data_IF_903640662308
#
_entry.id   IF_903640662308
#
_cell.length_a   1.000
_cell.length_b   1.000
_cell.length_c   1.000
_cell.angle_alpha   90.00
_cell.angle_beta   90.00
_cell.angle_gamma   90.00
#
_symmetry.space_group_name_H-M   'P 1'
#
loop_
_entity.id
_entity.type
_entity.pdbx_description
1 polymer ?
#
# COMPACT_ATOMS: atom_id res chain seq x y z
N UNK A 1 8.96 4.25 -1.34
CA UNK A 1 8.02 3.66 -0.76
C UNK A 1 6.55 3.96 -2.50
N UNK A 2 5.38 3.41 -3.19
CA UNK A 2 5.12 3.37 -4.08
C UNK A 2 3.24 3.20 -3.51
N UNK A 3 2.53 3.56 -3.83
CA UNK A 3 1.19 3.73 -3.33
C UNK A 3 0.18 3.17 -4.95
N UNK A 4 -0.02 2.11 -5.33
CA UNK A 4 -0.71 1.65 -6.64
C UNK A 4 -2.40 1.43 -6.48
N UNK A 5 -3.01 2.10 -6.80
CA UNK A 5 -4.75 1.87 -6.68
C UNK A 5 -5.54 0.85 -8.25
N UNK A 6 -5.57 0.23 -8.08
CA UNK A 6 -6.13 -1.03 -9.15
C UNK A 6 -7.77 -1.13 -9.08
N UNK A 7 -8.17 -0.19 -10.31
CA UNK A 7 -9.52 0.21 -10.27
C UNK A 7 -10.08 -1.12 -10.93
N UNK A 8 -9.50 -1.48 -11.56
CA UNK A 8 -10.50 -3.10 -11.92
C UNK A 8 -11.01 -4.19 -10.78
N UNK A 9 -9.74 -4.43 -9.70
CA UNK A 9 -9.86 -5.24 -8.49
C UNK A 9 -10.41 -4.36 -7.11
N UNK A 10 -10.20 -2.98 -7.29
CA UNK A 10 -10.77 -2.01 -6.37
C UNK A 10 -9.53 -2.19 -4.91
N UNK A 11 -8.54 -2.65 -5.67
CA UNK A 11 -7.38 -2.94 -4.19
C UNK A 11 -6.24 -1.81 -4.49
N UNK A 12 -6.00 -1.21 -3.60
CA UNK A 12 -4.91 -0.45 -3.34
C UNK A 12 -3.79 -0.99 -2.53
N UNK A 13 -2.44 -1.11 -3.05
CA UNK A 13 -1.46 -1.60 -2.77
C UNK A 13 -0.54 -0.38 -2.25
N UNK A 14 0.31 -0.83 -1.09
CA UNK A 14 1.36 0.34 -0.62
C UNK A 14 2.17 -0.25 -0.10
N UNK A 15 3.97 -0.05 -1.59
CA UNK A 15 4.82 -0.97 -1.05
C UNK A 15 5.43 0.55 -0.62
N UNK A 16 5.87 -0.26 1.01
CA UNK A 16 6.80 0.57 1.79
C UNK A 16 8.44 0.42 1.62
N UNK A 17 8.68 -0.74 1.22
CA UNK A 17 10.31 -1.26 0.55
C UNK A 17 10.57 -2.03 -0.82
N UNK A 18 11.57 -2.01 -1.09
CA UNK A 18 12.04 -3.03 -2.05
C UNK A 18 12.15 -4.26 -1.84
N UNK A 19 12.61 -4.40 -0.30
CA UNK A 19 12.56 -5.85 0.05
C UNK A 19 11.71 -7.00 -0.23
N UNK A 20 11.77 -8.28 -0.43
CA UNK A 20 10.64 -9.26 -0.82
C UNK A 20 9.75 -9.19 0.51
N UNK A 21 8.53 -9.68 0.68
CA UNK A 21 7.85 -10.26 1.34
C UNK A 21 8.34 -11.67 1.93
N UNK A 22 8.12 -12.11 2.96
CA UNK A 22 8.28 -13.43 3.34
C UNK A 22 7.10 -13.92 4.56
N UNK A 23 6.15 -13.39 4.57
CA UNK A 23 4.92 -13.40 5.45
C UNK A 23 4.45 -12.11 5.13
N UNK A 24 2.84 -12.46 5.29
CA UNK A 24 1.45 -11.86 5.33
C UNK A 24 0.32 -12.12 6.06
N UNK A 25 0.23 -11.04 7.20
CA UNK A 25 -1.10 -11.12 8.00
C UNK A 25 -2.38 -10.01 7.42
N UNK A 26 -3.64 -10.92 7.57
CA UNK A 26 -4.34 -10.40 7.61
C UNK A 26 -5.07 -9.49 9.01
N UNK A 27 -5.15 -8.48 9.35
CA UNK A 27 -5.60 -8.10 10.39
C UNK A 27 -7.22 -7.30 10.53
N UNK A 28 -8.11 -7.32 9.54
CA UNK A 28 -8.92 -7.01 9.48
C UNK A 28 -9.57 -7.11 8.07
N UNK A 29 -10.73 -7.38 7.52
CA UNK A 29 -11.29 -7.79 6.31
C UNK A 29 -10.71 -7.43 5.42
N UNK A 30 -9.68 -8.01 3.93
CA UNK A 30 -8.92 -7.24 2.77
C UNK A 30 -8.56 -6.18 3.64
N UNK A 31 -7.31 -6.53 4.51
CA UNK A 31 -6.25 -5.58 4.77
C UNK A 31 -5.27 -6.26 5.60
N UNK A 32 -4.31 -6.55 4.37
CA UNK A 32 -3.30 -7.25 4.59
C UNK A 32 -1.53 -6.81 4.71
N UNK A 33 -1.03 -7.35 5.77
CA UNK A 33 0.14 -6.54 6.17
C UNK A 33 1.07 -7.49 5.65
N UNK A 34 1.93 -6.96 4.71
CA UNK A 34 3.34 -7.63 4.43
C UNK A 34 4.76 -7.53 5.13
N UNK A 35 5.59 -8.30 5.47
CA UNK A 35 6.70 -8.99 6.74
C UNK A 35 7.35 -9.30 5.75
N UNK A 36 9.16 -8.57 5.47
CA UNK A 36 10.01 -9.48 5.01
C UNK A 36 10.70 -10.48 6.17
N UNK A 37 12.01 -11.38 5.30
CA UNK A 37 12.37 -12.83 6.75
C UNK A 37 13.30 -12.02 8.49
N UNK A 38 13.13 -10.75 8.15
CA UNK A 38 13.17 -9.67 9.69
C UNK A 38 12.41 -9.44 10.59
N UNK A 39 11.07 -9.53 9.83
CA UNK A 39 9.89 -8.79 10.61
C UNK A 39 9.60 -7.80 10.54
N UNK A 40 9.83 -6.84 9.11
CA UNK A 40 10.10 -5.54 9.14
C UNK A 40 8.94 -5.69 8.11
N UNK A 41 7.92 -4.64 8.31
CA UNK A 41 6.68 -4.23 7.39
C UNK A 41 7.40 -3.98 6.12
N UNK A 42 7.20 -4.31 4.99
CA UNK A 42 7.24 -3.88 3.62
C UNK A 42 6.20 -4.21 2.42
N UNK A 43 5.14 -4.45 3.08
CA UNK A 43 3.99 -3.87 2.09
C UNK A 43 2.47 -3.74 2.58
N UNK A 44 1.42 -3.02 2.54
CA UNK A 44 0.02 -2.68 2.70
C UNK A 44 -0.47 -3.46 1.34
N UNK A 45 -1.83 -4.09 1.65
CA UNK A 45 -3.00 -4.68 0.75
C UNK A 45 -3.77 -4.21 1.38
N UNK A 46 -4.75 -3.44 0.68
CA UNK A 46 -6.60 -3.03 0.81
C UNK A 46 -7.14 -3.22 -0.13
N UNK A 47 -8.02 -4.74 -0.03
CA UNK A 47 -9.03 -4.88 -0.91
C UNK A 47 -10.42 -4.21 -0.52
N UNK A 48 -11.73 -3.84 -2.14
CA UNK A 48 -12.41 -2.59 -2.02
C UNK A 48 -11.70 -1.65 -1.15
N UNK A 49 -10.93 -0.79 -1.59
CA UNK A 49 -10.01 0.47 -0.92
C UNK A 49 -10.67 1.27 -1.54
N UNK A 50 -12.00 1.71 -2.03
CA UNK A 50 -12.76 2.82 -2.50
C UNK A 50 -13.73 2.80 -1.08
N UNK A 51 -14.44 1.56 -0.58
CA UNK A 51 -15.37 1.39 0.91
C UNK A 51 -14.43 1.68 2.34
N UNK A 52 -12.54 1.47 2.05
CA UNK A 52 -12.38 1.54 3.45
C UNK A 52 -11.40 2.82 3.77
N UNK A 53 -11.11 3.62 2.36
CA UNK A 53 -10.15 4.90 2.08
C UNK A 53 -10.81 5.71 0.89
N UNK A 54 -10.22 7.16 1.91
CA UNK A 54 -10.35 8.26 0.81
C UNK A 54 -9.48 8.34 -0.78
N UNK A 55 -9.94 7.27 -1.89
CA UNK A 55 -8.88 7.49 -2.70
C UNK A 55 -8.88 9.16 -3.22
N UNK A 56 -10.09 9.82 -3.10
CA UNK A 56 -10.17 11.58 -3.86
C UNK A 56 -9.20 12.27 -3.23
N UNK A 57 -8.82 11.77 -2.56
CA UNK A 57 -7.21 12.90 -1.65
C UNK A 57 -6.55 11.94 -1.57
N UNK A 58 -5.37 12.33 -2.26
CA UNK A 58 -3.76 12.18 -1.28
C UNK A 58 -3.03 13.23 -1.07
N UNK A 59 -2.74 13.39 0.15
CA UNK A 59 -1.46 14.19 0.67
C UNK A 59 -0.62 13.79 1.02
N UNK A 60 0.16 14.19 0.82
CA UNK A 60 1.53 14.09 1.23
C UNK A 60 2.05 14.90 1.91
N UNK A 61 2.96 15.19 3.28
CA UNK A 61 3.39 15.98 4.20
C UNK A 61 4.72 16.02 4.64
N UNK A 62 5.88 16.67 4.43
CA UNK A 62 7.25 16.55 5.09
C UNK A 62 8.08 15.27 4.92
N UNK A 63 7.92 14.72 3.78
CA UNK A 63 8.45 13.72 3.01
C UNK A 63 9.83 14.17 2.22
N UNK A 64 10.86 13.46 2.94
CA UNK A 64 12.21 13.78 2.57
C UNK A 64 12.40 13.32 1.43
N UNK A 65 11.49 13.16 0.27
CA UNK A 65 11.94 12.75 -1.03
C UNK A 65 10.92 13.41 -2.46
N UNK A 66 11.32 13.11 -3.65
CA UNK A 66 10.28 13.91 -4.74
C UNK A 66 9.32 13.21 -4.52
N UNK A 67 8.11 13.74 -4.91
CA UNK A 67 7.04 13.14 -4.71
C UNK A 67 6.72 12.80 -6.53
N UNK A 68 6.73 11.43 -6.84
CA UNK A 68 6.65 11.00 -8.65
C UNK A 68 5.09 10.66 -8.73
N UNK A 69 4.71 11.25 -9.90
CA UNK A 69 3.04 10.47 -10.06
C UNK A 69 3.49 9.74 -11.50
N UNK A 70 2.87 8.99 -11.61
CA UNK A 70 3.12 7.77 -12.67
C UNK A 70 1.73 8.27 -13.34
N UNK A 71 1.68 8.62 -14.46
CA UNK A 71 -0.09 8.73 -15.50
C UNK A 71 -0.36 7.31 -15.38
N UNK A 72 -1.61 6.69 -14.74
CA UNK A 72 -2.27 5.64 -15.29
C UNK A 72 -3.20 6.15 -16.54
#
# INVERSE_FOLDING_TARGET
MKTNYFPDTGSLNIDLSEQPSADSREISEGVVLDYDASGQLVGIDIDNASAKVDLHRFVVSKIPASVETIAG
#
